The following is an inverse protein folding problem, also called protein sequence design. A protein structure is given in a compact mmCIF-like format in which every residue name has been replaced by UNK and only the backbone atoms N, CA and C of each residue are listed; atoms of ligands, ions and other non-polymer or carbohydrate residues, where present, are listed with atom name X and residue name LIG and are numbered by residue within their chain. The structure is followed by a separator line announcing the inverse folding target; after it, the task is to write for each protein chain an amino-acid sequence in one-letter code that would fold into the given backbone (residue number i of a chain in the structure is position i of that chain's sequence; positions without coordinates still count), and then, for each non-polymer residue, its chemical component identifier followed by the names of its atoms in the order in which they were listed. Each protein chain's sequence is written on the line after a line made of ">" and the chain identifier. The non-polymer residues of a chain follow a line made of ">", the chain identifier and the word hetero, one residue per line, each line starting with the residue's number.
data_IF_718177815715
#
_entry.id   IF_718177815715
#
_cell.length_a   1.000
_cell.length_b   1.000
_cell.length_c   1.000
_cell.angle_alpha   90.00
_cell.angle_beta   90.00
_cell.angle_gamma   90.00
#
_symmetry.space_group_name_H-M   'P 1'
#
loop_
_entity.id
_entity.type
_entity.pdbx_description
1 polymer ?
#
# COMPACT_ATOMS: atom_id res chain seq x y z
N UNK A 1 -114.13 28.27 -150.82
CA UNK A 1 -113.48 27.09 -151.71
C UNK A 1 -114.09 27.16 -153.15
N UNK A 2 -115.06 27.82 -153.66
CA UNK A 2 -115.61 27.68 -155.00
C UNK A 2 -114.73 28.68 -155.35
N UNK A 3 -114.44 29.99 -155.06
CA UNK A 3 -113.59 30.83 -155.89
C UNK A 3 -112.21 30.87 -156.30
N UNK A 4 -111.50 30.03 -155.65
CA UNK A 4 -110.10 29.27 -156.04
C UNK A 4 -109.65 28.64 -156.63
N UNK A 5 -110.41 27.73 -157.07
CA UNK A 5 -110.67 27.09 -158.28
C UNK A 5 -110.38 27.92 -160.00
N UNK A 6 -111.04 28.85 -159.75
CA UNK A 6 -111.30 29.67 -161.32
C UNK A 6 -109.84 31.04 -161.46
N UNK A 7 -109.12 30.99 -160.57
CA UNK A 7 -107.79 31.66 -160.60
C UNK A 7 -106.38 30.71 -161.25
N UNK A 8 -106.82 29.21 -161.54
CA UNK A 8 -105.91 28.64 -161.59
C UNK A 8 -104.76 28.41 -160.58
N UNK A 9 -105.02 28.24 -159.57
CA UNK A 9 -104.70 27.79 -158.46
C UNK A 9 -104.64 26.77 -158.02
N UNK A 10 -104.04 25.53 -158.06
CA UNK A 10 -104.19 23.88 -157.81
C UNK A 10 -104.53 23.77 -156.23
N UNK A 11 -105.84 23.97 -155.34
CA UNK A 11 -106.68 24.12 -154.74
C UNK A 11 -105.79 22.77 -153.64
N UNK A 12 -105.63 22.00 -154.17
CA UNK A 12 -105.27 20.69 -153.25
C UNK A 12 -103.54 20.89 -152.79
N UNK A 13 -102.92 21.56 -153.37
CA UNK A 13 -102.03 21.77 -153.27
C UNK A 13 -101.66 23.06 -152.08
N UNK A 14 -102.54 23.89 -152.41
CA UNK A 14 -102.79 25.31 -150.93
C UNK A 14 -103.22 24.20 -149.76
N UNK A 15 -104.15 23.78 -150.07
CA UNK A 15 -104.76 22.77 -149.05
C UNK A 15 -103.49 21.84 -148.13
N UNK A 16 -102.75 20.64 -148.82
CA UNK A 16 -101.10 20.15 -148.55
C UNK A 16 -100.26 21.40 -147.76
N UNK A 17 -100.20 22.41 -148.77
CA UNK A 17 -99.77 23.67 -147.82
C UNK A 17 -99.69 24.02 -146.69
N UNK A 18 -101.49 24.35 -146.41
CA UNK A 18 -101.52 24.98 -145.12
C UNK A 18 -102.21 23.99 -143.94
N UNK A 19 -102.00 22.51 -144.32
CA UNK A 19 -101.54 21.53 -143.40
C UNK A 19 -100.59 21.20 -142.85
N UNK A 20 -99.48 21.36 -143.70
CA UNK A 20 -98.52 21.17 -143.00
C UNK A 20 -97.68 22.64 -142.40
N UNK A 21 -98.26 24.37 -142.39
CA UNK A 21 -98.55 24.68 -141.62
C UNK A 21 -98.94 24.84 -140.21
N UNK A 22 -100.50 23.81 -140.45
CA UNK A 22 -100.57 23.57 -138.85
C UNK A 22 -100.45 22.52 -138.43
N UNK A 23 -99.27 21.89 -139.19
CA UNK A 23 -98.38 20.88 -138.20
C UNK A 23 -97.41 21.23 -137.49
N UNK A 24 -96.95 21.65 -138.33
CA UNK A 24 -95.53 23.09 -138.22
C UNK A 24 -96.20 23.91 -136.94
N UNK A 25 -97.17 24.44 -136.56
CA UNK A 25 -97.19 25.54 -135.53
C UNK A 25 -97.95 24.49 -134.57
N UNK A 26 -98.33 23.32 -134.58
CA UNK A 26 -98.36 22.57 -133.40
C UNK A 26 -97.53 21.83 -132.98
N UNK A 27 -96.25 21.48 -134.07
CA UNK A 27 -94.58 21.32 -133.60
C UNK A 27 -94.44 22.17 -132.86
N UNK A 28 -94.29 23.53 -133.42
CA UNK A 28 -94.08 24.74 -132.23
C UNK A 28 -94.63 24.91 -131.03
N UNK A 29 -95.88 24.82 -131.19
CA UNK A 29 -96.54 24.98 -129.82
C UNK A 29 -96.52 23.73 -128.76
N UNK A 30 -95.55 22.61 -129.56
CA UNK A 30 -95.11 21.35 -128.72
C UNK A 30 -93.89 21.80 -128.17
N UNK A 31 -93.15 22.22 -129.24
CA UNK A 31 -91.43 22.92 -128.40
C UNK A 31 -91.52 24.35 -127.47
N UNK A 32 -92.34 24.86 -127.71
CA UNK A 32 -92.75 25.74 -126.98
C UNK A 32 -93.04 25.33 -125.71
N UNK A 33 -94.00 24.53 -125.15
CA UNK A 33 -94.47 23.70 -124.06
C UNK A 33 -92.86 23.15 -123.12
N UNK A 34 -92.49 22.59 -123.83
CA UNK A 34 -91.11 21.52 -123.57
C UNK A 34 -90.15 22.82 -123.28
N UNK A 35 -89.78 23.84 -124.54
CA UNK A 35 -88.43 25.05 -123.76
C UNK A 35 -89.55 25.43 -122.25
N UNK A 36 -91.05 25.58 -121.91
CA UNK A 36 -91.44 26.02 -120.66
C UNK A 36 -91.11 25.51 -119.81
N UNK A 37 -91.66 24.09 -119.78
CA UNK A 37 -91.23 22.60 -118.61
C UNK A 37 -89.76 22.58 -118.58
N UNK A 38 -88.87 22.59 -119.62
CA UNK A 38 -87.04 22.87 -119.86
C UNK A 38 -86.58 24.03 -118.38
N UNK A 39 -87.41 25.24 -118.94
CA UNK A 39 -87.07 26.47 -118.22
C UNK A 39 -87.24 26.40 -116.77
N UNK A 40 -88.34 26.02 -116.15
CA UNK A 40 -89.01 25.34 -114.89
C UNK A 40 -88.13 24.33 -114.33
N UNK A 41 -87.76 23.21 -114.65
CA UNK A 41 -86.52 22.32 -114.34
C UNK A 41 -85.49 23.23 -114.07
N UNK A 42 -84.79 23.84 -115.33
CA UNK A 42 -83.96 24.59 -115.01
C UNK A 42 -83.79 25.26 -113.81
N UNK A 43 -84.88 26.50 -113.76
CA UNK A 43 -84.77 26.96 -112.34
C UNK A 43 -84.98 26.46 -111.24
N UNK A 44 -85.59 25.09 -111.09
CA UNK A 44 -85.72 23.96 -109.71
C UNK A 44 -84.47 23.63 -109.12
N UNK A 45 -83.54 23.04 -110.67
CA UNK A 45 -82.31 22.59 -110.18
C UNK A 45 -81.22 23.89 -110.12
N UNK A 46 -81.70 25.56 -110.69
CA UNK A 46 -80.55 26.09 -109.77
C UNK A 46 -80.87 26.61 -108.77
N UNK A 47 -82.31 26.31 -108.38
CA UNK A 47 -82.37 26.67 -106.92
C UNK A 47 -81.83 25.52 -105.59
N UNK A 48 -81.64 24.26 -106.46
CA UNK A 48 -81.45 23.07 -105.34
C UNK A 48 -79.89 23.31 -105.39
N UNK A 49 -79.40 23.63 -106.37
CA UNK A 49 -77.90 24.18 -106.56
C UNK A 49 -77.42 25.14 -105.42
N UNK A 50 -78.49 26.04 -105.38
CA UNK A 50 -77.64 27.38 -104.46
C UNK A 50 -78.15 26.83 -102.74
N UNK A 51 -78.68 25.74 -102.92
CA UNK A 51 -79.34 25.08 -101.67
C UNK A 51 -78.00 24.59 -100.99
N UNK A 52 -77.93 23.31 -101.61
CA UNK A 52 -76.47 22.07 -102.00
C UNK A 52 -75.62 23.35 -101.62
N UNK A 53 -75.14 24.88 -102.41
CA UNK A 53 -73.78 25.40 -102.18
C UNK A 53 -74.23 26.52 -101.02
N UNK A 54 -74.94 26.16 -99.87
CA UNK A 54 -75.18 27.16 -98.81
C UNK A 54 -74.39 25.81 -97.57
N UNK A 55 -75.50 24.36 -97.92
CA UNK A 55 -75.47 23.44 -96.80
C UNK A 55 -73.40 23.00 -96.55
N UNK A 56 -73.38 23.19 -97.94
CA UNK A 56 -71.66 23.28 -98.24
C UNK A 56 -70.73 23.42 -97.65
N UNK A 57 -70.64 24.98 -97.68
CA UNK A 57 -70.75 26.40 -96.89
C UNK A 57 -70.42 25.97 -95.28
N UNK A 58 -71.99 25.52 -94.96
CA UNK A 58 -71.73 24.97 -93.37
C UNK A 58 -70.69 23.84 -93.04
N UNK A 59 -71.48 22.71 -93.84
CA UNK A 59 -70.80 21.54 -93.38
C UNK A 59 -69.34 21.93 -93.42
N UNK A 60 -68.26 22.77 -94.54
CA UNK A 60 -67.23 23.01 -94.49
C UNK A 60 -66.69 24.21 -92.88
N UNK A 61 -67.57 25.09 -93.14
CA UNK A 61 -67.54 25.54 -91.17
C UNK A 61 -67.46 24.59 -90.61
N UNK A 62 -68.85 23.44 -90.26
CA UNK A 62 -68.07 22.89 -89.12
C UNK A 62 -67.25 21.79 -89.10
N UNK A 63 -66.88 21.58 -90.26
CA UNK A 63 -65.00 20.28 -90.65
C UNK A 63 -64.12 21.67 -89.63
N UNK A 64 -63.99 22.63 -89.88
CA UNK A 64 -63.01 23.56 -89.53
C UNK A 64 -63.29 23.55 -88.23
N UNK A 65 -64.56 23.89 -87.44
CA UNK A 65 -64.67 24.01 -85.97
C UNK A 65 -64.52 22.54 -85.46
N UNK A 66 -64.74 21.39 -86.23
CA UNK A 66 -64.54 20.52 -85.68
C UNK A 66 -62.91 19.89 -85.42
N UNK A 67 -62.48 20.36 -86.68
CA UNK A 67 -60.60 20.37 -86.59
C UNK A 67 -59.70 21.33 -85.51
N UNK A 68 -60.28 22.42 -84.71
CA UNK A 68 -59.82 23.45 -83.90
C UNK A 68 -60.46 22.87 -82.84
N UNK A 69 -61.68 22.15 -82.51
CA UNK A 69 -61.75 21.38 -80.94
C UNK A 69 -60.96 20.45 -80.91
N UNK A 70 -60.41 19.25 -81.60
CA UNK A 70 -59.60 18.59 -81.57
C UNK A 70 -58.36 18.47 -81.75
N UNK A 71 -57.60 19.94 -81.93
CA UNK A 71 -56.50 20.40 -81.34
C UNK A 71 -56.48 21.04 -80.17
N UNK A 72 -57.94 22.27 -79.85
CA UNK A 72 -57.39 22.22 -78.24
C UNK A 72 -58.07 21.18 -77.36
N UNK A 73 -58.33 20.20 -77.70
CA UNK A 73 -58.57 18.94 -77.00
C UNK A 73 -57.04 18.01 -76.46
N UNK A 74 -56.11 18.41 -77.70
CA UNK A 74 -54.85 17.98 -77.78
C UNK A 74 -53.81 18.66 -76.70
N UNK A 75 -54.22 19.78 -76.85
CA UNK A 75 -53.70 20.83 -76.14
C UNK A 75 -53.90 21.00 -74.55
N UNK A 76 -55.04 20.62 -73.91
CA UNK A 76 -55.67 20.29 -72.77
C UNK A 76 -55.32 19.20 -72.14
N UNK A 77 -54.88 18.67 -73.43
CA UNK A 77 -54.43 16.80 -72.96
C UNK A 77 -53.05 17.11 -72.13
N UNK A 78 -52.34 17.47 -73.00
CA UNK A 78 -50.61 17.96 -72.60
C UNK A 78 -50.47 18.87 -71.25
N UNK A 79 -51.92 19.63 -71.10
CA UNK A 79 -51.63 20.87 -69.59
C UNK A 79 -51.89 19.38 -69.31
N UNK A 80 -53.32 19.19 -68.76
CA UNK A 80 -53.54 17.74 -67.88
C UNK A 80 -52.24 16.97 -67.55
N UNK A 81 -51.39 16.14 -68.51
CA UNK A 81 -49.98 15.20 -68.44
C UNK A 81 -49.03 16.50 -67.72
N UNK A 82 -48.87 17.21 -68.27
CA UNK A 82 -48.12 17.93 -67.52
C UNK A 82 -48.28 18.52 -65.62
N UNK A 83 -49.83 19.14 -65.42
CA UNK A 83 -49.96 19.34 -63.80
C UNK A 83 -50.41 17.87 -63.50
N UNK A 84 -50.46 16.80 -63.92
CA UNK A 84 -50.32 15.01 -63.45
C UNK A 84 -49.03 15.05 -62.61
N UNK A 85 -48.11 15.31 -63.55
CA UNK A 85 -46.70 15.04 -63.36
C UNK A 85 -46.26 15.95 -62.36
N UNK A 86 -46.64 17.08 -62.06
CA UNK A 86 -46.00 18.17 -60.94
C UNK A 86 -46.81 17.95 -59.94
N UNK A 87 -47.98 17.41 -59.89
CA UNK A 87 -48.96 17.19 -58.79
C UNK A 87 -48.13 15.40 -58.23
N UNK A 88 -47.52 15.08 -58.94
CA UNK A 88 -46.86 13.46 -58.52
C UNK A 88 -45.43 14.00 -57.91
N UNK A 89 -44.65 15.15 -58.22
CA UNK A 89 -43.74 15.48 -57.54
C UNK A 89 -43.75 15.88 -56.27
N UNK A 90 -45.23 16.66 -56.26
CA UNK A 90 -45.71 17.91 -54.88
C UNK A 90 -45.99 16.25 -54.20
N UNK A 91 -46.31 15.16 -54.51
CA UNK A 91 -47.20 14.21 -53.75
C UNK A 91 -45.44 13.73 -53.19
N UNK A 92 -44.47 13.27 -53.97
CA UNK A 92 -43.83 12.54 -53.39
C UNK A 92 -42.69 13.94 -52.74
N UNK A 93 -42.83 15.06 -52.78
CA UNK A 93 -42.11 15.93 -51.80
C UNK A 93 -42.53 16.21 -50.79
N UNK A 94 -43.97 16.21 -50.65
CA UNK A 94 -44.80 16.27 -48.93
C UNK A 94 -44.50 14.51 -48.25
N UNK A 95 -44.68 13.79 -49.18
CA UNK A 95 -44.46 12.03 -48.24
C UNK A 95 -42.91 12.86 -47.80
N UNK A 96 -41.81 12.87 -48.20
CA UNK A 96 -40.60 13.14 -48.19
C UNK A 96 -40.41 14.19 -46.31
N UNK A 97 -41.09 14.90 -46.92
CA UNK A 97 -41.52 16.19 -46.03
C UNK A 97 -41.69 15.38 -44.50
N UNK A 98 -43.26 14.27 -44.69
CA UNK A 98 -43.65 14.08 -43.51
C UNK A 98 -43.01 13.27 -42.63
N UNK A 99 -41.95 12.19 -43.09
CA UNK A 99 -40.95 11.73 -42.45
C UNK A 99 -39.67 12.54 -41.96
N UNK A 100 -39.23 13.54 -42.74
CA UNK A 100 -38.41 14.64 -41.99
C UNK A 100 -39.01 14.89 -40.56
N UNK A 101 -40.05 15.58 -40.59
CA UNK A 101 -41.01 16.16 -39.52
C UNK A 101 -41.06 14.91 -38.34
N UNK A 102 -41.56 13.34 -38.91
CA UNK A 102 -41.34 12.55 -37.98
C UNK A 102 -40.39 12.10 -37.09
N UNK A 103 -39.17 12.51 -37.81
CA UNK A 103 -37.59 12.59 -37.39
C UNK A 103 -37.30 13.48 -36.41
N UNK A 104 -38.01 14.53 -36.75
CA UNK A 104 -37.35 16.25 -35.85
C UNK A 104 -38.41 15.72 -35.10
N UNK A 105 -39.73 15.28 -34.77
CA UNK A 105 -40.53 15.10 -33.22
C UNK A 105 -40.18 13.70 -32.80
N UNK A 106 -39.46 12.86 -33.31
CA UNK A 106 -38.55 11.91 -32.62
C UNK A 106 -37.62 12.28 -31.84
N UNK A 107 -37.02 13.21 -32.22
CA UNK A 107 -35.50 13.69 -31.73
C UNK A 107 -35.85 14.62 -31.00
N UNK A 108 -37.05 15.59 -31.20
CA UNK A 108 -37.70 16.30 -30.27
C UNK A 108 -37.93 15.45 -28.89
N UNK A 109 -38.61 14.83 -28.67
CA UNK A 109 -38.62 13.73 -27.38
C UNK A 109 -37.32 13.36 -26.94
N UNK A 110 -36.25 12.53 -27.32
CA UNK A 110 -35.05 12.59 -27.20
C UNK A 110 -34.56 13.86 -26.39
N UNK A 111 -34.33 14.96 -26.62
CA UNK A 111 -33.96 15.72 -26.23
C UNK A 111 -34.51 16.21 -25.36
N UNK A 112 -35.63 15.93 -24.75
CA UNK A 112 -36.11 16.27 -23.44
C UNK A 112 -36.29 15.08 -22.66
N UNK A 113 -35.98 13.96 -23.05
CA UNK A 113 -35.02 13.41 -22.15
C UNK A 113 -33.66 13.49 -21.50
N UNK A 114 -32.96 13.84 -22.28
CA UNK A 114 -31.71 14.06 -22.37
C UNK A 114 -31.76 15.10 -20.98
N UNK A 115 -32.72 16.45 -21.25
CA UNK A 115 -32.87 17.49 -20.53
C UNK A 115 -33.15 16.90 -19.05
N UNK A 116 -33.78 16.31 -18.88
CA UNK A 116 -34.26 15.35 -17.39
C UNK A 116 -33.73 14.59 -17.08
N UNK A 117 -32.63 14.46 -17.84
CA UNK A 117 -31.36 13.19 -17.25
C UNK A 117 -30.16 14.57 -16.65
N UNK A 118 -29.85 15.85 -17.72
CA UNK A 118 -28.96 16.63 -17.19
C UNK A 118 -29.51 17.11 -15.84
N UNK A 119 -30.85 17.53 -15.81
CA UNK A 119 -31.81 18.53 -14.42
C UNK A 119 -30.98 17.20 -13.31
N UNK A 120 -31.42 15.70 -13.70
CA UNK A 120 -31.20 14.88 -12.29
C UNK A 120 -29.58 14.94 -11.98
N UNK A 121 -28.53 14.91 -12.74
CA UNK A 121 -26.90 14.62 -12.43
C UNK A 121 -26.52 16.29 -12.07
N UNK A 122 -27.13 17.52 -12.54
CA UNK A 122 -27.24 18.74 -12.09
C UNK A 122 -27.59 18.72 -10.55
N UNK A 123 -28.29 17.78 -10.06
CA UNK A 123 -29.04 18.14 -8.54
C UNK A 123 -27.88 17.08 -7.66
N UNK A 124 -27.51 16.18 -8.50
CA UNK A 124 -26.76 15.34 -7.67
C UNK A 124 -25.11 15.73 -7.54
N UNK A 125 -25.39 16.90 -8.56
CA UNK A 125 -23.80 17.11 -8.32
C UNK A 125 -23.57 18.04 -7.13
N UNK A 126 -24.91 19.08 -6.75
CA UNK A 126 -24.77 19.80 -6.12
C UNK A 126 -25.48 19.15 -4.49
N UNK A 127 -25.81 18.17 -4.56
CA UNK A 127 -25.84 17.48 -3.01
C UNK A 127 -24.23 17.09 -3.33
N UNK A 128 -23.83 16.27 -3.75
CA UNK A 128 -22.47 15.95 -3.81
C UNK A 128 -21.26 17.12 -2.93
N UNK A 129 -22.23 18.18 -3.63
CA UNK A 129 -21.01 19.63 -3.50
C UNK A 129 -21.04 19.94 -2.30
N UNK A 130 -22.32 19.24 -1.26
CA UNK A 130 -22.69 19.54 0.14
C UNK A 130 -22.05 18.93 0.84
N UNK A 131 -22.18 17.83 0.31
CA UNK A 131 -21.21 16.59 1.01
C UNK A 131 -20.12 16.41 1.13
N UNK A 132 -19.25 17.27 0.21
CA UNK A 132 -18.03 17.66 0.14
C UNK A 132 -17.52 18.85 1.65
N UNK A 133 -18.67 19.75 1.21
CA UNK A 133 -18.16 20.90 2.80
C UNK A 133 -18.84 20.24 3.60
N UNK A 134 -19.53 19.27 4.44
CA UNK A 134 -19.78 18.81 5.85
C UNK A 134 -18.42 17.56 5.93
N UNK A 135 -17.76 16.96 5.16
CA UNK A 135 -16.72 16.62 5.13
C UNK A 135 -15.66 17.47 5.42
N UNK A 136 -15.16 18.77 4.37
CA UNK A 136 -14.42 19.89 5.25
C UNK A 136 -14.68 19.95 6.68
N UNK A 137 -15.71 20.40 6.84
CA UNK A 137 -16.26 21.18 8.72
C UNK A 137 -15.56 19.88 9.33
N UNK A 138 -16.19 18.56 8.69
CA UNK A 138 -15.87 17.30 9.70
C UNK A 138 -13.94 17.40 9.76
N UNK A 139 -13.36 17.38 8.94
CA UNK A 139 -11.87 17.11 8.52
C UNK A 139 -11.27 18.59 9.49
N UNK A 140 -11.92 19.64 9.40
CA UNK A 140 -11.41 21.02 9.94
C UNK A 140 -11.64 20.95 11.71
N UNK A 141 -12.94 19.97 12.15
CA UNK A 141 -12.99 19.51 13.57
C UNK A 141 -11.88 18.61 14.25
N UNK A 142 -11.68 17.33 13.31
CA UNK A 142 -10.81 16.42 13.70
C UNK A 142 -9.30 16.75 13.88
N UNK A 143 -9.09 17.85 12.74
CA UNK A 143 -7.54 18.59 12.74
C UNK A 143 -7.84 19.30 14.35
N UNK A 144 -8.87 19.97 15.02
CA UNK A 144 -9.09 20.57 16.00
C UNK A 144 -8.63 19.85 17.20
N UNK A 145 -9.25 18.95 16.86
CA UNK A 145 -9.13 17.63 17.74
C UNK A 145 -7.97 16.65 18.07
N UNK A 146 -7.09 17.09 16.95
CA UNK A 146 -5.85 16.65 16.70
C UNK A 146 -4.88 17.52 17.62
N UNK A 147 -4.79 18.47 17.40
CA UNK A 147 -4.17 19.74 18.27
C UNK A 147 -4.19 19.52 19.74
N UNK A 148 -5.46 19.23 19.84
CA UNK A 148 -5.86 19.76 21.27
C UNK A 148 -4.94 18.10 21.90
N UNK A 149 -5.35 16.46 21.49
CA UNK A 149 -4.49 15.88 21.96
C UNK A 149 -2.96 16.27 21.86
N UNK A 150 -2.23 16.30 20.89
CA UNK A 150 -1.00 17.14 20.70
C UNK A 150 -1.01 17.36 22.37
N UNK A 151 -1.13 18.33 22.53
CA UNK A 151 -1.29 19.44 23.93
C UNK A 151 -1.34 18.69 25.21
N UNK A 152 -2.75 18.06 25.13
CA UNK A 152 -2.68 16.88 26.45
C UNK A 152 -1.31 15.89 26.57
N UNK A 153 -0.51 15.22 25.14
CA UNK A 153 0.40 14.41 25.28
C UNK A 153 1.51 15.13 25.69
N UNK A 154 2.11 16.49 25.49
CA UNK A 154 2.60 17.21 25.87
C UNK A 154 2.91 17.70 27.66
N UNK A 155 1.47 18.10 27.78
CA UNK A 155 1.20 18.46 29.34
C UNK A 155 1.66 17.02 30.27
N UNK A 156 0.92 15.85 29.44
CA UNK A 156 1.51 14.58 30.14
C UNK A 156 2.81 14.20 30.37
N UNK A 157 3.63 14.58 29.60
CA UNK A 157 5.21 14.06 29.60
C UNK A 157 5.52 14.97 30.46
N UNK A 158 5.17 16.42 30.53
CA UNK A 158 5.76 17.56 31.69
C UNK A 158 5.17 16.92 33.11
N UNK A 159 4.14 16.40 33.62
CA UNK A 159 4.07 16.00 34.33
C UNK A 159 4.34 14.23 34.44
N UNK A 160 4.70 13.85 34.01
CA UNK A 160 5.46 12.79 34.27
C UNK A 160 7.20 12.98 34.57
N UNK A 161 7.55 13.81 33.69
CA UNK A 161 8.85 14.42 34.47
C UNK A 161 9.08 15.27 35.29
N UNK A 162 7.80 15.86 36.01
CA UNK A 162 7.71 16.02 37.82
C UNK A 162 7.49 15.41 38.69
N UNK A 163 6.49 14.23 38.34
CA UNK A 163 6.55 12.65 38.93
C UNK A 163 8.44 12.26 39.15
N UNK A 164 8.69 12.19 37.95
CA UNK A 164 10.28 11.60 38.14
C UNK A 164 11.02 12.29 39.47
N UNK A 165 10.81 13.64 38.91
CA UNK A 165 11.90 14.46 40.28
C UNK A 165 11.15 14.49 41.62
N UNK A 166 9.78 14.55 41.83
CA UNK A 166 9.18 14.55 43.00
C UNK A 166 9.39 12.85 44.17
N UNK A 167 9.56 12.11 42.81
CA UNK A 167 10.13 10.49 43.45
C UNK A 167 11.15 10.11 43.54
N UNK A 168 12.49 10.95 43.01
CA UNK A 168 14.06 11.61 43.07
C UNK A 168 14.16 11.75 45.03
N UNK A 169 13.20 13.22 44.96
CA UNK A 169 13.33 14.12 46.22
C UNK A 169 12.49 12.86 47.25
N UNK A 170 11.55 12.21 47.12
CA UNK A 170 11.52 11.17 48.31
C UNK A 170 12.43 10.69 48.57
N UNK A 171 12.73 9.86 47.31
CA UNK A 171 13.76 8.90 47.71
C UNK A 171 15.09 9.65 48.36
N UNK A 172 15.21 10.14 48.12
CA UNK A 172 16.45 11.36 48.68
C UNK A 172 16.13 11.43 50.57
N UNK A 173 14.66 12.13 50.66
CA UNK A 173 14.28 12.33 51.80
C UNK A 173 13.66 11.14 52.88
N UNK A 174 13.67 10.02 52.36
CA UNK A 174 13.47 8.54 53.02
C UNK A 174 15.09 8.18 53.25
N UNK A 175 16.15 8.54 52.54
CA UNK A 175 17.54 8.28 52.75
C UNK A 175 17.97 8.85 53.75
N UNK A 176 17.89 10.64 54.16
CA UNK A 176 17.93 11.21 55.29
C UNK A 176 17.16 10.70 56.59
N UNK A 177 15.79 10.54 56.59
CA UNK A 177 15.08 10.06 57.45
C UNK A 177 15.73 8.22 57.92
N UNK A 178 16.42 7.89 57.63
CA UNK A 178 16.76 6.21 57.23
C UNK A 178 18.43 6.73 58.70
N UNK A 179 18.81 7.53 57.62
CA UNK A 179 19.93 8.02 58.25
C UNK A 179 19.80 8.63 59.94
N UNK A 180 18.86 9.63 59.88
CA UNK A 180 18.22 10.08 61.10
C UNK A 180 17.82 9.85 62.42
N UNK A 181 17.31 8.11 61.80
CA UNK A 181 16.74 7.20 62.88
C UNK A 181 17.87 6.21 63.71
N UNK A 182 18.55 6.20 62.84
CA UNK A 182 19.78 5.28 62.79
C UNK A 182 21.09 6.44 64.32
N UNK A 183 21.07 7.78 63.81
CA UNK A 183 21.97 8.50 64.72
C UNK A 183 20.61 8.93 66.04
N UNK A 184 19.58 9.11 65.99
CA UNK A 184 18.75 8.37 67.18
C UNK A 184 19.06 7.74 68.29
N UNK A 185 19.04 6.22 67.32
CA UNK A 185 19.29 4.53 68.28
C UNK A 185 20.87 4.96 68.75
N UNK A 186 21.62 5.42 67.73
CA UNK A 186 23.32 5.73 68.44
C UNK A 186 23.18 6.39 69.56
N UNK A 187 22.18 7.39 69.66
CA UNK A 187 22.59 8.87 70.27
C UNK A 187 21.84 8.44 71.63
N UNK A 188 20.89 7.52 71.81
CA UNK A 188 20.30 6.73 72.84
C UNK A 188 21.26 5.49 73.51
N UNK A 189 21.94 5.05 72.85
CA UNK A 189 23.13 4.17 73.07
C UNK A 189 23.84 4.68 73.78
N UNK A 190 24.71 5.64 73.36
CA UNK A 190 25.63 6.34 74.03
C UNK A 190 25.16 7.08 75.11
N UNK A 191 23.81 7.62 75.10
CA UNK A 191 23.09 7.93 76.49
C UNK A 191 22.88 7.01 77.65
N UNK A 192 22.38 6.09 77.51
CA UNK A 192 22.23 4.93 78.33
C UNK A 192 23.56 4.19 78.77
N UNK A 193 24.88 4.59 78.07
CA UNK A 193 26.01 3.80 78.58
C UNK A 193 26.48 5.27 78.98
N UNK A 194 26.22 6.19 78.97
CA UNK A 194 26.83 7.29 79.58
C UNK A 194 26.03 7.46 81.43
N UNK A 195 24.76 6.97 81.33
CA UNK A 195 24.11 7.21 82.36
C UNK A 195 23.71 5.78 83.00
N UNK A 196 24.45 4.30 82.74
CA UNK A 196 24.61 3.63 83.45
C UNK A 196 25.93 2.92 82.91
N UNK A 197 27.40 2.82 83.44
CA UNK A 197 28.64 1.92 82.40
C UNK A 197 28.70 0.57 82.62
N UNK A 198 28.17 0.53 83.67
CA UNK A 198 27.92 -1.05 84.54
C UNK A 198 26.65 -2.42 83.93
N UNK A 199 25.60 -1.46 83.61
CA UNK A 199 24.34 -2.16 82.72
C UNK A 199 24.26 -1.96 81.24
N UNK A 200 25.64 -1.57 80.25
CA UNK A 200 25.63 -2.02 78.74
C UNK A 200 25.19 -3.33 78.40
N UNK A 201 24.36 -3.51 77.50
CA UNK A 201 24.19 -4.99 77.04
C UNK A 201 25.04 -4.97 75.72
N UNK A 202 25.49 -5.77 74.69
CA UNK A 202 26.39 -6.20 73.84
C UNK A 202 25.77 -5.90 72.77
N UNK A 203 24.17 -5.36 72.72
CA UNK A 203 23.43 -4.99 71.84
C UNK A 203 23.68 -3.54 71.35
N UNK A 204 23.88 -2.62 72.64
CA UNK A 204 23.92 -1.30 72.44
C UNK A 204 25.65 -1.07 71.93
N UNK A 205 26.36 -2.18 71.88
CA UNK A 205 27.77 -1.83 71.74
C UNK A 205 27.64 -2.30 69.82
N UNK A 206 26.45 -3.42 69.71
CA UNK A 206 26.93 -3.65 68.30
C UNK A 206 26.11 -2.54 67.44
N UNK A 207 25.26 -1.82 68.23
CA UNK A 207 24.63 -0.91 67.36
C UNK A 207 25.39 0.51 67.12
N UNK A 208 25.98 0.76 68.21
CA UNK A 208 27.20 1.42 68.24
C UNK A 208 28.18 1.41 66.80
N UNK A 209 28.55 0.30 67.04
CA UNK A 209 29.60 -0.13 66.20
C UNK A 209 28.83 -0.27 64.26
N UNK A 210 27.99 -0.41 64.29
CA UNK A 210 26.57 -0.35 62.53
C UNK A 210 26.86 0.91 62.69
N UNK A 211 26.26 1.69 63.74
CA UNK A 211 26.67 2.94 63.20
C UNK A 211 27.73 4.12 63.00
N UNK A 212 29.27 3.56 63.81
CA UNK A 212 30.23 4.37 63.69
C UNK A 212 30.90 3.30 62.20
N UNK A 213 30.49 2.77 61.77
CA UNK A 213 30.47 1.84 60.49
C UNK A 213 29.82 2.26 59.15
N UNK A 214 28.64 2.69 59.67
CA UNK A 214 27.56 3.64 58.44
C UNK A 214 28.02 5.18 58.44
N UNK A 215 28.28 6.10 59.53
CA UNK A 215 28.94 7.05 59.33
C UNK A 215 30.31 7.15 58.64
N UNK A 216 31.49 6.60 58.97
CA UNK A 216 32.22 6.24 58.43
C UNK A 216 32.46 5.98 56.61
N UNK A 217 31.31 5.32 56.15
CA UNK A 217 30.86 4.73 54.54
C UNK A 217 29.95 6.47 54.15
N UNK A 218 29.50 7.61 55.11
CA UNK A 218 28.73 8.85 54.63
C UNK A 218 30.13 9.59 54.60
N UNK A 219 31.43 9.75 55.49
CA UNK A 219 32.59 10.45 55.55
C UNK A 219 33.23 9.83 54.33
N UNK A 220 33.35 8.79 53.80
CA UNK A 220 34.16 8.85 52.61
C UNK A 220 33.32 8.97 51.05
N UNK A 221 31.84 9.56 51.30
CA UNK A 221 31.52 10.37 50.54
C UNK A 221 30.50 9.24 49.14
N UNK A 222 29.88 8.16 49.74
CA UNK A 222 29.12 7.04 49.24
C UNK A 222 27.54 7.55 49.74
N UNK A 223 27.25 9.00 50.64
CA UNK A 223 25.93 8.78 50.78
C UNK A 223 26.31 10.85 50.75
N UNK A 224 25.11 11.82 50.10
CA UNK A 224 24.95 13.16 49.74
C UNK A 224 24.64 13.90 51.33
N UNK A 225 25.87 14.60 50.94
CA UNK A 225 25.15 16.10 51.83
C UNK A 225 25.14 16.32 52.82
N UNK A 226 26.06 16.05 53.74
CA UNK A 226 25.72 16.26 55.43
C UNK A 226 26.71 17.47 55.57
N UNK A 227 26.13 18.53 56.27
CA UNK A 227 27.29 19.66 56.79
C UNK A 227 28.74 18.71 57.75
N UNK A 228 29.67 18.99 57.57
CA UNK A 228 30.20 18.35 58.31
C UNK A 228 30.43 19.19 59.82
N UNK A 229 30.36 17.83 60.82
CA UNK A 229 30.65 18.09 61.93
C UNK A 229 31.39 19.14 62.23
N UNK A 230 30.81 20.27 63.36
CA UNK A 230 32.46 20.82 64.20
C UNK A 230 33.69 20.26 64.10
N UNK A 231 34.59 20.69 63.99
CA UNK A 231 36.14 19.87 64.44
C UNK A 231 36.32 19.80 65.87
N UNK A 232 35.80 20.58 66.56
CA UNK A 232 36.07 20.67 68.16
C UNK A 232 34.95 19.85 68.26
N UNK A 233 34.26 19.52 68.42
CA UNK A 233 33.30 18.38 68.74
C UNK A 233 33.58 16.94 68.61
N UNK A 234 34.09 16.51 67.13
CA UNK A 234 35.45 15.80 66.89
C UNK A 234 36.11 15.73 67.59
N UNK A 235 37.13 16.20 67.68
CA UNK A 235 38.17 16.00 68.59
C UNK A 235 38.04 15.97 70.09
N UNK A 236 37.00 16.75 70.30
CA UNK A 236 35.99 16.27 71.95
C UNK A 236 36.11 15.06 72.06
N UNK A 237 34.66 14.25 71.08
CA UNK A 237 34.84 12.83 71.83
C UNK A 237 35.72 12.20 71.62
N UNK A 238 36.65 12.66 70.36
CA UNK A 238 38.21 11.55 70.02
C UNK A 238 39.11 11.78 71.74
N UNK A 239 39.02 12.89 72.21
CA UNK A 239 39.92 12.84 73.69
C UNK A 239 39.17 12.01 74.65
N UNK A 240 37.56 12.42 74.68
CA UNK A 240 36.89 11.31 75.59
C UNK A 240 37.05 9.93 75.05
N UNK A 241 36.68 9.72 74.31
CA UNK A 241 36.65 8.30 73.84
C UNK A 241 38.25 7.54 74.53
N UNK A 242 39.41 8.68 73.96
CA UNK A 242 40.95 8.03 74.15
C UNK A 242 41.00 8.39 75.42
N UNK A 243 40.59 8.73 76.86
CA UNK A 243 40.53 8.30 77.99
C UNK A 243 39.99 7.57 78.49
N UNK A 244 38.58 7.73 78.02
CA UNK A 244 37.68 6.07 78.73
C UNK A 244 38.71 4.62 78.02
N UNK A 245 39.16 4.59 76.87
CA UNK A 245 39.62 3.23 76.56
C UNK A 245 40.88 2.85 76.63
N UNK A 246 41.97 4.25 76.78
CA UNK A 246 43.20 4.06 76.82
C UNK A 246 43.72 3.72 78.68
N UNK A 247 42.94 3.30 79.35
CA UNK A 247 42.95 2.65 80.93
C UNK A 247 42.82 1.13 80.97
N UNK A 248 41.63 1.03 79.88
CA UNK A 248 41.38 -0.47 79.55
C UNK A 248 42.58 -1.46 78.92
N UNK A 249 43.20 -0.88 77.35
CA UNK A 249 44.19 -1.19 76.59
C UNK A 249 45.22 -1.52 77.01
N UNK A 250 46.00 0.13 78.37
CA UNK A 250 46.91 -0.22 78.38
C UNK A 250 47.65 -1.60 79.26
N UNK A 251 46.86 -2.51 79.53
CA UNK A 251 47.98 -3.74 79.94
C UNK A 251 47.49 -4.97 79.28
N UNK A 252 46.64 -4.95 77.48
CA UNK A 252 47.18 -6.12 76.79
C UNK A 252 48.25 -5.08 75.57
N UNK A 253 48.58 -4.38 75.80
CA UNK A 253 49.41 -3.37 74.64
C UNK A 253 51.35 -4.25 75.08
N UNK A 254 52.10 -4.82 74.65
CA UNK A 254 53.26 -5.52 74.53
C UNK A 254 54.03 -4.23 74.60
N UNK A 255 55.14 -3.80 75.18
CA UNK A 255 56.16 -2.82 75.01
C UNK A 255 57.20 -2.56 73.75
N UNK A 256 56.65 -2.24 73.09
CA UNK A 256 57.73 -1.76 71.59
C UNK A 256 58.81 -2.67 71.58
N UNK A 257 59.38 -2.21 72.50
CA UNK A 257 61.47 -3.24 73.35
C UNK A 257 61.21 -5.04 72.78
N UNK A 258 60.04 -5.44 73.38
CA UNK A 258 59.78 -6.66 73.11
C UNK A 258 59.36 -7.62 71.91
N UNK A 259 58.76 -6.60 71.14
CA UNK A 259 58.59 -6.71 69.96
C UNK A 259 59.77 -6.17 68.91
N UNK A 260 60.38 -5.45 69.05
CA UNK A 260 61.77 -5.52 68.73
C UNK A 260 62.81 -6.28 69.02
N UNK A 261 62.86 -7.25 70.14
CA UNK A 261 63.42 -8.25 70.58
C UNK A 261 63.01 -9.46 69.95
N UNK A 262 61.86 -9.78 69.93
CA UNK A 262 61.29 -11.31 68.79
C UNK A 262 61.30 -10.40 67.34
N UNK A 263 61.42 -9.49 66.83
CA UNK A 263 61.77 -9.32 65.47
C UNK A 263 63.37 -9.26 65.33
N UNK A 264 64.42 -9.09 65.95
CA UNK A 264 65.64 -9.41 66.08
C UNK A 264 65.74 -11.02 66.08
N UNK A 265 65.26 -11.42 66.92
CA UNK A 265 65.41 -12.77 67.03
C UNK A 265 64.69 -13.53 65.86
N UNK A 266 63.81 -13.20 65.58
CA UNK A 266 63.09 -13.62 64.28
C UNK A 266 63.90 -13.45 62.95
N UNK A 267 64.66 -12.59 62.65
CA UNK A 267 65.23 -12.07 61.77
C UNK A 267 66.81 -12.76 61.61
N UNK A 268 67.38 -13.31 63.22
CA UNK A 268 68.55 -13.79 63.52
C UNK A 268 68.33 -15.44 62.67
N UNK A 269 67.04 -16.27 63.22
CA UNK A 269 66.22 -17.65 62.96
C UNK A 269 65.91 -17.32 61.51
N UNK A 270 65.38 -16.24 60.75
CA UNK A 270 65.24 -16.48 59.28
C UNK A 270 66.55 -16.65 58.58
N UNK A 271 67.44 -15.57 59.13
CA UNK A 271 69.09 -15.71 58.33
C UNK A 271 69.69 -17.02 58.48
N UNK A 272 69.42 -17.96 60.04
CA UNK A 272 69.60 -19.08 59.88
C UNK A 272 68.82 -20.45 58.99
N UNK A 273 67.65 -20.14 58.99
CA UNK A 273 66.88 -20.84 58.42
C UNK A 273 67.53 -20.99 56.56
N UNK A 274 67.78 -19.64 56.25
CA UNK A 274 67.81 -19.17 54.88
C UNK A 274 69.00 -19.77 54.45
N UNK A 275 69.84 -19.61 55.69
CA UNK A 275 71.54 -20.54 55.17
C UNK A 275 71.60 -21.52 55.06
N UNK A 276 70.72 -22.46 56.11
CA UNK A 276 70.23 -24.18 56.52
C UNK A 276 69.71 -24.42 54.91
N UNK A 277 68.54 -23.69 54.85
CA UNK A 277 67.71 -23.63 53.39
C UNK A 277 69.15 -23.79 51.85
N UNK A 278 69.98 -23.02 52.40
CA UNK A 278 70.71 -22.99 51.32
C UNK A 278 71.92 -23.77 51.30
N UNK A 279 72.19 -24.63 52.61
CA UNK A 279 72.78 -26.08 52.54
C UNK A 279 72.14 -27.08 51.91
N UNK A 280 70.77 -27.13 52.39
CA UNK A 280 70.31 -28.02 51.79
C UNK A 280 69.90 -28.00 50.62
N UNK A 281 69.54 -26.72 49.97
CA UNK A 281 69.85 -26.42 48.05
C UNK A 281 71.10 -27.14 47.81
N UNK A 282 72.49 -26.88 48.58
CA UNK A 282 73.55 -27.57 47.90
C UNK A 282 73.52 -28.68 48.15
N UNK A 283 72.92 -29.23 49.29
CA UNK A 283 73.07 -30.69 49.16
C UNK A 283 72.27 -31.52 48.32
N UNK A 284 70.71 -30.91 48.40
CA UNK A 284 69.90 -31.17 46.98
C UNK A 284 70.83 -31.10 45.53
N UNK A 285 71.29 -29.80 45.27
CA UNK A 285 72.17 -29.83 44.44
C UNK A 285 73.09 -30.70 43.85
N UNK A 286 73.44 -31.12 45.12
CA UNK A 286 75.01 -31.98 44.75
C UNK A 286 74.09 -33.69 44.43
N UNK A 287 73.00 -33.99 45.22
CA UNK A 287 71.72 -35.05 44.89
C UNK A 287 71.65 -34.79 43.61
N UNK A 288 71.07 -33.77 42.80
CA UNK A 288 70.77 -33.69 41.60
C UNK A 288 71.50 -33.81 40.82
N UNK A 289 73.15 -33.38 41.15
CA UNK A 289 73.87 -33.82 40.42
C UNK A 289 74.54 -35.37 40.38
N UNK A 290 74.42 -35.77 41.29
CA UNK A 290 74.39 -37.39 41.79
C UNK A 290 73.27 -37.91 41.12
N UNK A 291 71.97 -37.88 41.00
CA UNK A 291 70.76 -38.25 40.12
C UNK A 291 70.47 -37.87 39.20
N UNK A 292 71.29 -36.59 38.14
CA UNK A 292 71.47 -36.62 37.01
C UNK A 292 72.63 -37.61 36.24
N UNK A 293 73.26 -38.00 37.27
CA UNK A 293 74.54 -39.22 36.62
C UNK A 293 74.00 -40.42 36.84
N UNK A 294 72.81 -40.86 37.39
CA UNK A 294 72.26 -42.08 38.01
C UNK A 294 70.63 -42.17 37.37
N UNK A 295 69.80 -41.13 36.69
CA UNK A 295 69.05 -41.70 36.40
C UNK A 295 68.86 -40.27 35.69
N UNK A 296 68.75 -40.42 33.86
CA UNK A 296 67.72 -39.61 33.09
C UNK A 296 66.97 -39.99 33.15
N UNK A 297 65.64 -39.69 34.09
CA UNK A 297 64.53 -39.38 33.97
C UNK A 297 64.48 -37.86 33.43
N UNK A 298 63.26 -37.26 32.82
CA UNK A 298 62.68 -36.10 32.93
C UNK A 298 61.71 -36.40 33.53
N UNK A 299 61.42 -35.71 34.50
CA UNK A 299 60.56 -35.52 35.76
C UNK A 299 58.97 -34.73 35.21
N UNK A 300 58.21 -34.43 35.70
CA UNK A 300 57.01 -33.22 35.58
C UNK A 300 55.97 -33.37 36.50
N UNK A 301 56.81 -32.69 37.81
CA UNK A 301 55.20 -31.53 38.68
C UNK A 301 55.07 -30.70 37.59
N UNK A 302 53.84 -30.35 37.13
CA UNK A 302 52.86 -29.58 36.86
C UNK A 302 51.98 -29.28 37.37
N UNK A 303 51.61 -28.28 38.70
CA UNK A 303 50.63 -27.53 38.66
C UNK A 303 49.55 -27.47 38.33
N UNK A 304 48.19 -27.88 38.44
CA UNK A 304 46.82 -28.25 37.92
C UNK A 304 46.91 -26.61 38.20
N UNK A 305 46.94 -25.76 36.47
CA UNK A 305 45.94 -24.95 36.09
C UNK A 305 44.89 -25.64 35.15
N UNK A 306 43.75 -25.01 35.68
CA UNK A 306 42.51 -25.83 35.50
C UNK A 306 42.33 -25.16 33.80
N UNK A 307 42.70 -25.51 33.06
CA UNK A 307 42.02 -25.47 31.55
C UNK A 307 41.27 -26.12 31.10
N UNK A 308 40.56 -25.77 30.25
CA UNK A 308 39.44 -26.79 29.82
C UNK A 308 40.11 -27.78 28.82
N UNK A 309 39.72 -28.55 29.34
CA UNK A 309 40.47 -30.28 28.75
C UNK A 309 39.02 -30.94 28.16
N UNK A 310 39.70 -30.95 26.57
CA UNK A 310 38.75 -32.49 25.72
C UNK A 310 39.10 -33.70 25.78
N UNK A 311 38.82 -34.60 25.90
CA UNK A 311 39.05 -35.94 26.30
C UNK A 311 38.18 -37.18 25.46
N UNK A 312 38.55 -37.95 24.37
CA UNK A 312 37.73 -38.54 24.22
C UNK A 312 37.77 -40.39 25.18
N UNK A 313 36.50 -40.60 25.13
CA UNK A 313 36.18 -41.50 26.15
C UNK A 313 35.19 -42.77 25.25
N UNK A 314 36.09 -43.75 25.36
CA UNK A 314 34.73 -45.03 24.97
C UNK A 314 33.80 -45.93 25.78
N UNK A 315 33.66 -46.65 25.34
CA UNK A 315 32.24 -47.00 26.34
C UNK A 315 32.48 -48.01 27.34
N UNK A 316 33.93 -48.51 27.89
CA UNK A 316 34.25 -49.21 28.44
C UNK A 316 35.20 -48.38 29.73
N UNK A 317 34.77 -46.94 29.67
CA UNK A 317 35.78 -46.00 30.90
C UNK A 317 37.07 -45.22 30.48
N UNK A 318 37.89 -46.09 29.55
CA UNK A 318 39.28 -45.98 29.20
C UNK A 318 39.85 -44.68 28.55
N UNK A 319 39.95 -43.57 28.90
CA UNK A 319 40.44 -41.95 28.62
C UNK A 319 41.82 -42.31 27.36
N UNK A 320 41.91 -41.66 26.13
CA UNK A 320 42.79 -41.50 25.39
C UNK A 320 43.20 -40.04 24.79
N UNK A 321 44.31 -39.51 25.31
CA UNK A 321 44.51 -38.25 24.87
C UNK A 321 44.26 -38.04 23.35
N UNK A 322 43.77 -37.14 22.74
CA UNK A 322 44.02 -37.13 21.32
C UNK A 322 45.62 -36.55 20.70
N UNK A 323 45.95 -36.90 20.42
CA UNK A 323 47.34 -36.62 19.62
C UNK A 323 47.66 -35.65 18.67
N UNK A 324 45.97 -34.90 18.46
CA UNK A 324 46.74 -33.83 17.58
C UNK A 324 45.78 -32.26 17.74
N UNK A 325 46.29 -32.11 19.37
CA UNK A 325 45.77 -31.05 19.31
C UNK A 325 46.16 -29.67 19.17
N UNK A 326 47.38 -29.66 18.60
CA UNK A 326 48.29 -28.63 18.01
C UNK A 326 48.14 -28.32 16.95
N UNK A 327 47.29 -28.69 16.04
CA UNK A 327 47.03 -28.42 14.10
C UNK A 327 45.47 -28.52 14.11
N UNK A 328 44.93 -28.56 14.77
CA UNK A 328 42.80 -28.27 14.03
C UNK A 328 42.53 -27.33 14.22
N UNK A 329 41.32 -26.60 13.55
CA UNK A 329 40.45 -25.77 13.50
C UNK A 329 40.36 -25.55 15.14
N UNK A 330 40.38 -23.92 15.34
CA UNK A 330 39.67 -23.58 16.77
C UNK A 330 38.06 -23.00 16.53
N UNK A 331 37.61 -24.02 17.58
CA UNK A 331 35.66 -23.96 17.72
C UNK A 331 35.50 -23.49 18.87
N UNK A 332 34.13 -22.44 18.62
CA UNK A 332 33.84 -21.97 19.64
C UNK A 332 32.72 -23.11 20.52
N UNK A 333 33.18 -23.65 21.42
CA UNK A 333 31.91 -24.42 22.44
C UNK A 333 31.50 -24.02 23.95
N UNK A 334 29.96 -23.51 23.53
CA UNK A 334 29.38 -23.31 24.74
C UNK A 334 28.59 -24.13 25.77
N UNK A 335 29.31 -23.82 27.03
CA UNK A 335 28.71 -24.87 27.99
C UNK A 335 27.31 -24.65 28.16
N UNK A 336 26.48 -25.97 28.13
CA UNK A 336 25.20 -26.10 28.22
C UNK A 336 24.73 -25.79 29.48
N UNK A 337 25.78 -25.88 30.38
CA UNK A 337 24.90 -25.70 32.23
C UNK A 337 25.21 -24.00 32.54
N UNK A 338 26.56 -22.87 31.96
CA UNK A 338 26.62 -21.90 32.57
C UNK A 338 26.67 -21.49 31.05
N UNK A 339 26.58 -21.40 29.92
CA UNK A 339 25.98 -20.98 28.90
C UNK A 339 27.71 -20.36 28.71
N UNK A 340 28.46 -20.10 29.31
CA UNK A 340 29.89 -19.75 28.94
C UNK A 340 30.63 -20.27 27.35
N UNK A 341 30.97 -19.86 26.69
CA UNK A 341 31.61 -19.98 25.63
C UNK A 341 33.51 -20.14 25.39
N UNK A 342 33.50 -21.32 25.96
CA UNK A 342 35.18 -21.44 25.56
C UNK A 342 35.86 -22.09 24.32
N UNK A 343 36.91 -21.41 23.67
CA UNK A 343 37.60 -21.66 22.42
C UNK A 343 38.47 -22.88 21.89
N UNK A 344 38.30 -23.99 21.75
CA UNK A 344 38.89 -25.42 22.02
C UNK A 344 39.86 -25.28 20.58
N UNK A 345 40.60 -25.96 20.47
CA UNK A 345 41.05 -27.01 18.92
C UNK A 345 40.30 -28.04 18.96
N UNK A 346 39.73 -27.90 17.85
CA UNK A 346 39.51 -29.47 17.97
C UNK A 346 40.23 -30.12 16.79
N UNK A 347 40.40 -31.83 17.10
CA UNK A 347 41.42 -32.52 16.61
C UNK A 347 40.94 -32.04 15.13
N UNK A 348 41.94 -32.70 14.14
CA UNK A 348 41.51 -32.88 12.54
C UNK A 348 40.53 -33.86 12.23
N UNK A 349 40.65 -33.86 10.71
CA UNK A 349 39.13 -34.50 10.40
C UNK A 349 38.82 -35.51 10.24
N UNK A 350 40.15 -36.40 9.42
CA UNK A 350 40.57 -38.19 9.69
C UNK A 350 40.14 -38.72 11.16
N UNK A 351 40.76 -37.81 12.44
CA UNK A 351 40.88 -38.11 13.72
C UNK A 351 39.49 -38.40 13.94
N UNK A 352 38.48 -37.45 13.81
CA UNK A 352 37.14 -37.26 14.11
C UNK A 352 36.44 -38.63 13.45
N UNK A 353 36.56 -38.73 12.01
CA UNK A 353 35.77 -40.19 11.59
C UNK A 353 36.49 -41.36 11.81
N UNK A 354 37.79 -41.55 12.29
CA UNK A 354 38.01 -42.70 13.43
C UNK A 354 37.24 -43.03 14.56
N UNK A 355 36.96 -42.22 15.23
CA UNK A 355 36.37 -41.98 16.55
C UNK A 355 35.01 -42.32 16.35
N UNK A 356 34.50 -41.71 15.03
CA UNK A 356 32.88 -41.95 14.84
C UNK A 356 32.80 -43.49 14.71
N UNK A 357 33.77 -43.74 13.68
CA UNK A 357 33.96 -45.61 13.28
C UNK A 357 34.32 -46.47 14.71
N UNK A 358 34.70 -45.99 15.79
CA UNK A 358 34.92 -46.51 16.72
C UNK A 358 34.10 -46.22 17.85
N UNK A 359 32.67 -45.73 17.73
CA UNK A 359 31.60 -45.53 18.46
C UNK A 359 32.08 -45.03 19.85
N UNK A 360 33.41 -43.87 20.05
CA UNK A 360 33.65 -43.11 20.94
C UNK A 360 32.77 -41.63 21.36
N UNK A 361 32.96 -41.73 22.45
CA UNK A 361 32.47 -40.18 22.87
C UNK A 361 33.28 -39.21 23.25
N UNK A 362 33.41 -38.11 23.28
CA UNK A 362 34.56 -36.65 23.58
C UNK A 362 33.69 -36.13 24.51
N UNK A 363 34.47 -36.08 25.59
CA UNK A 363 33.82 -35.34 27.13
C UNK A 363 34.79 -34.62 27.40
N UNK A 364 33.73 -33.40 27.44
CA UNK A 364 34.35 -31.87 27.49
C UNK A 364 34.26 -31.38 29.05
N UNK A 365 35.10 -30.94 29.75
CA UNK A 365 35.33 -30.41 30.90
C UNK A 365 35.21 -28.81 30.96
N UNK A 366 34.21 -28.32 30.92
CA UNK A 366 34.50 -26.67 31.44
C UNK A 366 35.47 -26.03 32.37
N UNK A 367 36.24 -25.08 32.11
CA UNK A 367 36.96 -24.77 32.81
C UNK A 367 36.25 -23.86 34.09
N UNK A 368 35.46 -22.83 33.71
CA UNK A 368 34.45 -21.84 34.66
C UNK A 368 33.73 -22.72 35.84
N UNK A 369 32.84 -24.10 35.42
CA UNK A 369 32.34 -24.94 36.60
C UNK A 369 32.71 -25.87 36.88
N UNK A 370 33.98 -26.28 36.21
CA UNK A 370 33.88 -27.83 36.26
C UNK A 370 33.75 -29.18 36.11
N UNK A 371 32.01 -28.47 35.58
CA UNK A 371 31.41 -30.14 35.09
C UNK A 371 31.78 -30.61 33.53
N UNK A 372 31.50 -31.35 33.38
CA UNK A 372 31.75 -32.70 32.04
C UNK A 372 30.29 -32.90 31.36
N UNK A 373 30.47 -32.59 30.05
CA UNK A 373 29.03 -33.49 29.28
C UNK A 373 29.97 -33.75 27.85
N UNK A 374 29.51 -35.39 27.45
CA UNK A 374 29.78 -35.40 26.58
C UNK A 374 28.50 -35.05 24.72
N UNK A 375 29.46 -34.64 24.10
CA UNK A 375 29.57 -34.57 22.98
C UNK A 375 29.64 -35.49 21.91
N UNK A 376 28.46 -35.87 21.03
CA UNK A 376 28.87 -37.21 19.90
C UNK A 376 29.82 -36.45 18.60
N UNK A 377 30.86 -37.34 17.90
CA UNK A 377 31.63 -36.80 17.20
C UNK A 377 30.86 -36.36 15.55
N UNK A 378 29.79 -36.98 15.74
CA UNK A 378 29.32 -37.11 13.81
C UNK A 378 28.70 -35.34 14.30
N UNK A 379 28.27 -34.88 15.63
CA UNK A 379 27.46 -33.63 15.82
C UNK A 379 29.01 -32.34 15.20
N UNK A 380 29.59 -32.79 15.39
CA UNK A 380 31.08 -32.08 15.67
C UNK A 380 31.17 -32.37 13.56
N UNK A 381 31.05 -33.20 13.34
CA UNK A 381 31.97 -33.34 11.86
C UNK A 381 30.83 -32.51 10.80
N UNK A 382 29.40 -32.75 11.07
CA UNK A 382 28.51 -31.82 10.21
C UNK A 382 29.19 -29.86 10.76
N UNK A 383 29.28 -29.76 11.53
CA UNK A 383 29.75 -28.65 11.45
C UNK A 383 30.80 -28.11 11.17
N UNK A 384 31.98 -28.89 11.38
CA UNK A 384 33.05 -28.52 10.74
C UNK A 384 33.21 -28.69 8.83
N UNK A 385 32.75 -29.67 8.53
CA UNK A 385 32.05 -29.65 7.02
C UNK A 385 31.29 -28.76 6.48
N UNK A 386 30.23 -28.22 7.30
CA UNK A 386 29.33 -26.77 7.23
C UNK A 386 28.19 -27.41 6.16
N UNK A 387 27.38 -28.24 6.82
CA UNK A 387 25.93 -28.49 6.64
C UNK A 387 25.49 -28.42 7.68
#
# INVERSE_FOLDING_TARGET
>A
MSYLKDQGYDVSRIVSQVSQYENFSQELEKLKRELIEAKESLEKISQERETLDMLLREEYGLVDGLRNLKNDIEKLSIERDIVQSELSKYSEEVDSLKKEIEELTNMKFDLREINLLLQEKKRESEELGKKVEELKNELAELIGVEASIKEILTKQKELLEKVEVLEKEIKNKESIIDLLDGEMVAAYSVLKLLQDPEGGTVEDLEQLSQYIQKLVKVKKGEALAQKPLEPYLLDRVRKTLIDLVMPYLKKDFVPRWVFERVEKELKLLSEKRIALEEEIASLRRSIEERSRVEAVKPEHEKKVEIQSDLVAVSQDGVTSGLKSISEGRKARITCIYCREASIIALPSEAELEELSSQNMKLRFRCGKCGKTYDLQPDIILRKVRGE
#
